data_IF_573659518254
#
_entry.id   IF_573659518254
#
_cell.length_a   1.000
_cell.length_b   1.000
_cell.length_c   1.000
_cell.angle_alpha   90.00
_cell.angle_beta   90.00
_cell.angle_gamma   90.00
#
_symmetry.space_group_name_H-M   'P 1'
#
loop_
_entity.id
_entity.type
_entity.pdbx_description
1 polymer ?
#
# COMPACT_ATOMS: atom_id res chain seq x y z
N UNK A 1 13.72 -2.09 65.75
CA UNK A 1 14.42 -2.30 64.19
C UNK A 1 14.01 -1.61 62.68
N UNK A 2 12.35 -1.80 62.55
CA UNK A 2 12.21 -1.14 61.37
C UNK A 2 12.06 0.16 61.37
N UNK A 3 11.83 0.57 62.16
CA UNK A 3 11.78 2.23 61.90
C UNK A 3 13.50 3.28 61.91
N UNK A 4 14.41 2.12 62.30
CA UNK A 4 15.36 2.87 61.70
C UNK A 4 15.76 2.55 60.60
N UNK A 5 15.59 1.97 60.07
CA UNK A 5 15.64 1.58 58.81
C UNK A 5 14.97 2.44 57.51
N UNK A 6 13.76 2.45 58.38
CA UNK A 6 12.66 3.59 57.34
C UNK A 6 13.60 4.78 57.20
N UNK A 7 13.87 5.34 59.03
CA UNK A 7 14.63 7.01 59.07
C UNK A 7 15.73 6.66 58.17
N UNK A 8 16.59 5.75 57.70
CA UNK A 8 17.95 5.43 57.23
C UNK A 8 17.29 5.91 55.45
N UNK A 9 16.36 5.23 55.04
CA UNK A 9 15.79 4.94 53.75
C UNK A 9 15.28 6.44 53.64
N UNK A 10 14.61 7.38 54.62
CA UNK A 10 14.16 8.63 54.29
C UNK A 10 15.10 9.36 54.28
N UNK A 11 16.01 9.47 54.98
CA UNK A 11 17.40 10.22 55.38
C UNK A 11 18.11 10.42 53.83
N UNK A 12 18.36 9.09 53.07
CA UNK A 12 19.17 9.04 52.11
C UNK A 12 18.10 9.84 50.81
N UNK A 13 16.88 9.15 50.40
CA UNK A 13 15.95 10.33 49.63
C UNK A 13 15.99 11.74 49.94
N UNK A 14 16.03 12.25 51.35
CA UNK A 14 16.15 13.63 51.57
C UNK A 14 17.07 14.26 51.01
N UNK A 15 18.61 13.39 51.11
CA UNK A 15 19.79 14.04 50.57
C UNK A 15 20.09 13.77 48.95
N UNK A 16 19.39 12.75 48.41
CA UNK A 16 19.28 12.71 46.98
C UNK A 16 18.49 13.64 46.91
N UNK A 17 17.44 14.20 46.75
CA UNK A 17 16.45 15.04 46.86
C UNK A 17 16.83 16.29 46.69
N UNK A 18 17.89 17.18 47.40
CA UNK A 18 18.37 17.94 47.88
C UNK A 18 19.85 18.61 46.62
N UNK A 19 20.13 16.99 46.19
CA UNK A 19 21.18 17.33 45.18
C UNK A 19 20.55 17.32 43.39
N UNK A 20 19.05 17.02 43.79
CA UNK A 20 18.77 17.01 42.39
C UNK A 20 17.82 18.37 42.15
N UNK A 21 17.77 18.88 43.31
CA UNK A 21 16.82 20.31 43.40
C UNK A 21 18.11 21.38 43.15
N UNK A 22 19.13 21.86 43.80
CA UNK A 22 20.35 21.90 43.45
C UNK A 22 20.98 21.78 42.28
N UNK A 23 21.08 20.99 41.65
CA UNK A 23 21.27 20.98 40.06
C UNK A 23 20.11 21.41 38.89
N UNK A 24 18.70 21.60 39.27
CA UNK A 24 18.03 21.95 38.68
C UNK A 24 17.83 23.21 38.96
N UNK A 25 17.69 24.12 40.03
CA UNK A 25 17.50 25.26 40.65
C UNK A 25 18.78 26.13 40.58
N UNK A 26 19.91 25.19 40.40
CA UNK A 26 21.01 26.13 40.75
C UNK A 26 21.41 26.67 42.32
N UNK A 27 22.49 26.42 42.54
CA UNK A 27 23.33 26.78 44.04
C UNK A 27 22.69 27.73 44.74
N UNK A 28 22.28 29.26 43.75
CA UNK A 28 22.22 29.91 44.79
C UNK A 28 21.03 30.32 45.12
N UNK A 29 19.93 30.11 44.02
CA UNK A 29 18.60 30.00 44.38
C UNK A 29 17.79 28.94 44.99
N UNK A 30 18.40 28.14 45.03
CA UNK A 30 18.25 26.61 46.25
C UNK A 30 18.46 27.15 47.53
N UNK A 31 20.02 28.11 47.94
CA UNK A 31 20.02 28.65 48.97
C UNK A 31 19.22 29.23 49.23
N UNK A 32 18.80 30.53 48.55
CA UNK A 32 17.82 30.83 48.92
C UNK A 32 15.96 30.81 49.23
N UNK A 33 15.67 29.74 48.61
CA UNK A 33 14.21 29.09 48.87
C UNK A 33 14.58 28.14 50.44
N UNK A 34 16.13 27.53 50.57
CA UNK A 34 15.54 26.77 51.83
C UNK A 34 16.01 27.86 52.66
N UNK A 35 16.49 29.08 52.44
CA UNK A 35 16.20 29.64 53.85
C UNK A 35 15.14 30.62 54.00
N UNK A 36 14.46 30.82 52.86
CA UNK A 36 12.79 30.87 52.55
C UNK A 36 11.64 30.21 53.56
N UNK A 37 12.14 28.87 53.16
CA UNK A 37 11.74 27.60 53.74
C UNK A 37 11.22 27.67 54.85
N UNK A 38 13.01 27.93 55.86
CA UNK A 38 13.10 27.75 57.00
C UNK A 38 12.33 28.60 57.78
N UNK A 39 12.28 30.39 57.19
CA UNK A 39 11.52 31.43 57.76
C UNK A 39 10.15 31.44 57.46
N UNK A 40 9.47 30.90 56.76
CA UNK A 40 8.16 30.72 56.65
C UNK A 40 7.90 29.50 55.88
N UNK A 41 7.46 28.11 57.17
CA UNK A 41 6.62 27.29 56.64
C UNK A 41 5.46 26.98 56.45
N UNK A 42 4.55 27.50 56.82
CA UNK A 42 3.28 27.99 56.48
C UNK A 42 3.05 28.25 54.94
N UNK A 43 3.90 29.91 54.42
CA UNK A 43 3.99 30.12 53.08
C UNK A 43 4.00 29.45 52.20
N UNK A 44 5.02 28.52 52.35
CA UNK A 44 5.79 27.14 51.56
C UNK A 44 4.60 26.49 51.13
N UNK A 45 4.16 25.70 52.23
CA UNK A 45 3.45 24.91 52.30
C UNK A 45 2.09 24.93 51.77
N UNK A 46 1.31 26.42 52.03
CA UNK A 46 0.60 26.86 51.18
C UNK A 46 0.57 26.72 49.72
N UNK A 47 1.78 27.34 49.23
CA UNK A 47 1.95 27.61 47.70
C UNK A 47 2.55 26.39 46.98
N UNK A 48 2.78 25.17 47.31
CA UNK A 48 3.13 24.17 47.68
C UNK A 48 1.66 23.39 47.65
N UNK A 49 0.58 23.35 48.10
CA UNK A 49 -0.69 22.85 48.37
C UNK A 49 -1.41 23.65 47.38
N UNK A 50 -1.53 24.99 47.04
CA UNK A 50 -2.43 25.30 45.78
C UNK A 50 -1.71 24.77 44.47
N UNK A 51 -0.52 24.64 44.40
CA UNK A 51 0.63 23.91 43.04
C UNK A 51 -0.21 22.97 42.95
N UNK A 52 0.08 22.19 44.01
CA UNK A 52 -0.93 20.72 43.86
C UNK A 52 -2.59 20.44 43.18
N UNK A 53 -2.52 21.08 43.91
CA UNK A 53 -4.23 21.54 43.67
C UNK A 53 -4.74 21.92 42.23
N UNK A 54 -3.80 22.96 41.85
CA UNK A 54 -3.64 23.66 40.32
C UNK A 54 -3.46 22.34 39.36
N UNK A 55 -2.23 21.91 39.78
CA UNK A 55 -1.68 20.88 38.84
C UNK A 55 -2.58 19.80 38.14
N UNK A 56 -3.15 19.81 38.95
CA UNK A 56 -3.97 17.98 38.93
C UNK A 56 -5.77 18.48 37.48
N UNK A 57 -6.39 19.37 38.40
CA UNK A 57 -7.17 19.89 36.91
C UNK A 57 -6.33 20.36 35.63
N UNK A 58 -5.39 20.74 35.82
CA UNK A 58 -4.66 21.10 34.58
C UNK A 58 -3.82 19.79 33.75
N UNK A 59 -3.53 18.95 34.26
CA UNK A 59 -3.28 17.77 33.93
C UNK A 59 -3.74 16.87 33.15
N UNK A 60 -5.34 16.91 34.36
CA UNK A 60 -6.91 16.29 33.76
C UNK A 60 -6.89 16.75 32.16
N UNK A 61 -7.47 18.10 32.02
CA UNK A 61 -7.32 18.86 30.85
C UNK A 61 -6.34 18.54 29.52
N UNK A 62 -5.27 18.47 30.06
CA UNK A 62 -4.16 18.52 29.24
C UNK A 62 -3.93 16.32 28.76
N UNK A 63 -4.21 16.12 29.43
CA UNK A 63 -4.65 14.37 29.20
C UNK A 63 -5.60 14.42 28.29
N UNK A 64 -6.77 14.67 28.49
CA UNK A 64 -8.10 14.94 27.93
C UNK A 64 -7.79 15.28 26.36
N UNK A 65 -7.08 16.92 26.53
CA UNK A 65 -6.65 17.67 25.28
C UNK A 65 -6.26 16.21 24.06
N UNK A 66 -4.88 15.93 24.73
CA UNK A 66 -4.03 14.82 24.13
C UNK A 66 -4.82 13.43 23.72
N UNK A 67 -5.89 12.96 24.18
CA UNK A 67 -6.62 12.14 24.02
C UNK A 67 -7.36 12.04 22.84
N UNK A 68 -7.89 13.92 23.10
CA UNK A 68 -9.25 13.92 21.65
C UNK A 68 -8.61 14.15 20.93
N UNK A 69 -7.21 14.75 20.30
CA UNK A 69 -6.49 15.02 19.40
C UNK A 69 -5.93 13.77 18.80
N UNK A 70 -5.14 12.98 19.72
CA UNK A 70 -4.77 11.54 19.31
C UNK A 70 -6.24 11.06 18.44
N UNK A 71 -7.79 10.94 18.97
CA UNK A 71 -8.73 10.39 18.20
C UNK A 71 -8.79 10.76 16.86
N UNK A 72 -8.81 12.44 17.11
CA UNK A 72 -9.14 12.97 16.02
C UNK A 72 -8.03 12.85 14.81
N UNK A 73 -7.26 12.42 15.14
CA UNK A 73 -5.90 12.20 13.77
C UNK A 73 -6.25 11.12 13.68
N UNK A 74 -6.57 10.15 14.16
CA UNK A 74 -7.17 8.61 14.02
C UNK A 74 -8.68 8.51 12.97
N UNK A 75 -9.09 9.25 13.64
CA UNK A 75 -10.38 9.48 13.10
C UNK A 75 -10.26 10.43 11.35
N UNK A 76 -9.82 11.14 10.93
CA UNK A 76 -9.42 12.28 9.90
C UNK A 76 -8.77 10.90 9.12
N UNK A 77 -7.48 10.46 9.71
CA UNK A 77 -6.51 9.00 8.99
C UNK A 77 -7.64 7.89 8.33
N UNK A 78 -8.10 7.60 9.01
CA UNK A 78 -9.51 6.57 8.96
C UNK A 78 -10.56 6.89 7.54
N UNK A 79 -10.89 8.60 7.96
CA UNK A 79 -11.56 8.87 6.89
C UNK A 79 -11.06 9.22 5.37
N UNK A 80 -10.03 9.84 5.17
CA UNK A 80 -9.18 10.09 4.22
C UNK A 80 -8.40 8.80 3.51
N UNK A 81 -7.96 7.75 4.55
CA UNK A 81 -7.60 6.34 3.62
C UNK A 81 -9.04 5.64 3.38
N UNK A 82 -10.15 5.59 3.61
CA UNK A 82 -11.12 5.08 3.51
C UNK A 82 -11.78 5.66 1.78
N UNK A 83 -11.37 6.85 1.59
CA UNK A 83 -11.78 7.49 0.68
C UNK A 83 -11.04 7.43 -0.61
N UNK A 84 -9.33 7.46 0.10
CA UNK A 84 -8.50 7.00 -0.92
C UNK A 84 -8.96 5.35 -1.24
N UNK A 85 -9.02 4.26 -0.85
CA UNK A 85 -9.44 3.46 -0.78
C UNK A 85 -10.00 2.79 -1.63
N UNK A 86 -11.43 3.75 -1.52
CA UNK A 86 -12.68 3.68 -2.20
C UNK A 86 -12.40 4.29 -3.67
N UNK A 87 -12.09 4.84 -3.71
CA UNK A 87 -11.42 5.79 -4.80
C UNK A 87 -10.52 4.91 -5.88
N UNK A 88 -9.54 4.39 -5.20
CA UNK A 88 -8.69 3.28 -6.21
C UNK A 88 -9.30 2.30 -6.41
N UNK A 89 -10.32 1.67 -5.29
CA UNK A 89 -11.03 0.64 -6.00
C UNK A 89 -11.86 0.37 -7.24
N UNK A 90 -12.34 2.07 -7.06
CA UNK A 90 -13.75 2.35 -8.45
C UNK A 90 -12.53 2.46 -9.08
N UNK A 91 -11.22 3.06 -9.41
CA UNK A 91 -10.18 3.48 -10.37
C UNK A 91 -9.67 2.05 -10.90
N UNK A 92 -9.74 1.18 -9.92
CA UNK A 92 -9.11 0.03 -10.43
C UNK A 92 -10.00 -0.80 -11.20
N UNK A 93 -11.26 -1.07 -10.89
CA UNK A 93 -12.74 -0.96 -11.55
C UNK A 93 -12.85 -0.74 -13.02
N UNK A 94 -12.68 0.50 -13.17
CA UNK A 94 -12.95 1.21 -14.38
C UNK A 94 -11.80 0.80 -15.75
N UNK A 95 -10.31 0.48 -15.04
CA UNK A 95 -9.26 0.06 -15.90
C UNK A 95 -9.35 -1.20 -16.19
N UNK A 96 -9.36 -1.91 -15.26
CA UNK A 96 -9.83 -3.43 -15.45
C UNK A 96 -10.65 -3.66 -16.53
N UNK A 97 -12.51 -2.88 -16.21
CA UNK A 97 -13.43 -2.88 -17.56
C UNK A 97 -12.69 -2.57 -18.73
N UNK A 98 -11.87 -1.54 -18.86
CA UNK A 98 -11.56 -1.06 -20.04
C UNK A 98 -10.95 -2.08 -20.87
N UNK A 99 -9.67 -2.14 -19.83
CA UNK A 99 -8.39 -3.52 -20.48
C UNK A 99 -9.16 -4.87 -20.89
N UNK A 100 -10.27 -5.46 -20.18
CA UNK A 100 -11.57 -6.54 -20.78
C UNK A 100 -11.88 -6.62 -21.98
N UNK A 101 -12.68 -5.16 -22.23
CA UNK A 101 -13.21 -4.66 -23.81
C UNK A 101 -11.75 -4.52 -24.89
N UNK A 102 -10.54 -3.72 -24.44
CA UNK A 102 -9.72 -3.07 -25.52
C UNK A 102 -9.32 -5.34 -25.45
N UNK A 103 -9.33 -5.72 -24.71
CA UNK A 103 -8.51 -6.96 -24.84
C UNK A 103 -8.94 -8.01 -25.83
N UNK A 104 -10.75 -7.56 -25.47
CA UNK A 104 -11.98 -8.71 -26.24
C UNK A 104 -11.48 -8.12 -27.96
N UNK A 105 -11.77 -6.61 -27.91
CA UNK A 105 -11.45 -6.02 -29.30
C UNK A 105 -10.09 -6.63 -30.24
N UNK A 106 -9.05 -6.37 -29.43
CA UNK A 106 -8.02 -6.62 -29.64
C UNK A 106 -8.12 -8.77 -30.16
N UNK A 107 -8.65 -9.27 -29.31
CA UNK A 107 -9.06 -11.13 -29.48
C UNK A 107 -9.52 -11.20 -30.53
N UNK A 108 -10.70 -10.64 -30.54
CA UNK A 108 -11.72 -10.70 -32.35
C UNK A 108 -10.66 -10.94 -32.86
N UNK A 109 -10.34 -9.11 -33.74
CA UNK A 109 -9.26 -8.83 -34.73
C UNK A 109 -8.50 -10.20 -35.08
N UNK A 110 -7.06 -10.40 -34.26
CA UNK A 110 -6.75 -11.52 -34.24
C UNK A 110 -6.90 -12.84 -34.59
N UNK A 111 -8.69 -13.40 -34.02
CA UNK A 111 -9.51 -14.51 -34.59
C UNK A 111 -9.68 -14.02 -36.02
N UNK A 112 -9.82 -13.19 -36.39
CA UNK A 112 -10.83 -12.47 -37.82
C UNK A 112 -9.22 -12.73 -38.52
N UNK A 113 -8.15 -12.19 -38.59
CA UNK A 113 -6.90 -12.17 -39.03
C UNK A 113 -6.78 -13.55 -39.52
N UNK A 114 -6.78 -14.51 -38.26
CA UNK A 114 -6.08 -16.09 -38.59
C UNK A 114 -6.64 -16.52 -39.52
N UNK A 115 -8.31 -16.49 -39.37
CA UNK A 115 -9.08 -16.93 -39.90
C UNK A 115 -9.05 -16.91 -41.99
N UNK A 116 -8.57 -15.56 -41.73
CA UNK A 116 -8.60 -15.06 -43.23
C UNK A 116 -7.57 -15.40 -43.85
N UNK A 117 -6.73 -15.74 -42.96
CA UNK A 117 -5.15 -16.08 -43.52
C UNK A 117 -5.32 -17.90 -43.48
N UNK A 118 -5.54 -17.96 -42.83
CA UNK A 118 -5.69 -19.58 -43.07
C UNK A 118 -6.90 -20.13 -44.25
N UNK A 119 -8.17 -19.20 -44.79
CA UNK A 119 -8.83 -19.21 -45.68
C UNK A 119 -8.45 -19.12 -46.72
N UNK A 120 -7.51 -18.23 -46.99
CA UNK A 120 -6.68 -17.60 -48.10
C UNK A 120 -5.39 -18.94 -48.69
N UNK A 121 -4.86 -19.44 -47.47
CA UNK A 121 -4.01 -20.54 -47.38
C UNK A 121 -4.66 -21.36 -48.12
N UNK A 122 -5.79 -22.06 -48.01
CA UNK A 122 -6.48 -23.19 -48.55
C UNK A 122 -7.01 -23.01 -49.53
N UNK A 123 -7.10 -21.63 -50.16
CA UNK A 123 -7.99 -21.17 -51.39
C UNK A 123 -6.60 -21.33 -52.62
N UNK A 124 -5.47 -20.97 -51.98
CA UNK A 124 -4.40 -21.24 -52.95
C UNK A 124 -4.10 -22.88 -53.01
N UNK A 125 -3.90 -23.59 -51.99
CA UNK A 125 -3.82 -25.19 -52.23
C UNK A 125 -4.96 -25.33 -53.42
N UNK A 126 -6.19 -25.11 -52.89
CA UNK A 126 -6.97 -25.56 -53.82
C UNK A 126 -6.94 -25.80 -55.19
N UNK A 127 -6.24 -24.17 -55.15
CA UNK A 127 -6.10 -23.51 -56.51
C UNK A 127 -4.84 -24.28 -57.31
N UNK A 128 -3.95 -24.80 -56.84
CA UNK A 128 -2.23 -25.53 -56.65
C UNK A 128 -2.95 -26.95 -56.98
N UNK A 129 -3.81 -27.89 -56.27
CA UNK A 129 -4.42 -28.99 -57.11
C UNK A 129 -4.92 -28.85 -58.36
N UNK A 130 -6.35 -27.90 -58.67
CA UNK A 130 -6.84 -28.14 -60.00
C UNK A 130 -5.90 -28.15 -61.25
N UNK A 131 -5.03 -26.95 -60.87
CA UNK A 131 -3.98 -26.54 -62.13
C UNK A 131 -2.88 -28.26 -62.17
N UNK A 132 -2.78 -28.62 -61.24
CA UNK A 132 -1.44 -30.04 -61.48
C UNK A 132 -2.80 -31.18 -62.03
N UNK A 133 -3.74 -31.09 -61.56
CA UNK A 133 -4.98 -32.34 -61.94
C UNK A 133 -5.37 -32.09 -63.57
N UNK A 134 -4.95 -30.83 -63.67
CA UNK A 134 -5.29 -30.28 -65.17
C UNK A 134 -4.00 -30.64 -65.96
N UNK A 135 -3.01 -30.24 -65.37
CA UNK A 135 -1.56 -30.88 -66.37
C UNK A 135 -1.33 -32.22 -66.35
N UNK A 136 -1.60 -33.15 -65.08
CA UNK A 136 -1.93 -34.88 -65.31
C UNK A 136 -2.99 -35.00 -66.15
N UNK A 137 -4.02 -34.48 -66.55
CA UNK A 137 -4.99 -35.05 -66.88
C UNK A 137 -4.44 -34.28 -68.99
N UNK A 138 -4.03 -33.17 -69.20
CA UNK A 138 -3.30 -33.12 -70.19
C UNK A 138 -2.61 -34.05 -70.64
N UNK A 139 -1.65 -34.55 -69.63
CA UNK A 139 -0.20 -35.18 -69.95
C UNK A 139 -0.84 -36.81 -70.21
N UNK A 140 -2.24 -37.54 -69.64
CA UNK A 140 -2.83 -38.92 -70.05
C UNK A 140 -3.26 -38.60 -71.36
N UNK A 141 -4.06 -37.56 -71.71
CA UNK A 141 -4.80 -37.21 -72.89
C UNK A 141 -3.81 -36.95 -74.34
N UNK A 142 -2.66 -36.46 -74.17
CA UNK A 142 -1.49 -36.74 -75.26
C UNK A 142 -0.78 -37.99 -75.84
N UNK A 143 -1.96 -39.31 -74.97
CA UNK A 143 -1.34 -40.16 -75.22
C UNK A 143 -2.76 -41.57 -75.02
N UNK A 144 -3.12 -41.21 -76.59
CA UNK A 144 -3.44 -42.39 -77.16
C UNK A 144 -3.57 -42.05 -78.47
N UNK A 145 -3.04 -43.51 -79.25
CA UNK A 145 -3.18 -43.38 -80.88
C UNK A 145 -2.09 -43.69 -81.67
N UNK A 146 -1.11 -43.84 -81.75
CA UNK A 146 -0.24 -44.61 -83.01
C UNK A 146 -0.36 -46.39 -82.89
N UNK A 147 -1.04 -47.33 -83.02
CA UNK A 147 -0.51 -48.27 -83.72
C UNK A 147 -2.14 -49.33 -84.32
N UNK A 148 -2.28 -49.45 -85.29
CA UNK A 148 -3.58 -49.86 -86.03
C UNK A 148 -4.19 -48.65 -86.80
N UNK A 149 -4.29 -48.51 -88.56
CA UNK A 149 -4.04 -49.58 -89.49
C UNK A 149 -3.83 -48.95 -90.81
N UNK A 150 -2.99 -49.69 -91.45
CA UNK A 150 -2.54 -49.05 -93.06
C UNK A 150 -2.56 -51.14 -93.58
N UNK A 151 -3.59 -51.71 -94.38
CA UNK A 151 -3.29 -52.53 -95.00
C UNK A 151 -3.46 -51.59 -96.57
N UNK A 152 -2.73 -52.18 -97.51
CA UNK A 152 -2.85 -52.47 -98.70
C UNK A 152 -1.75 -52.43 -99.76
N UNK A 153 -1.93 -53.20 -100.66
CA UNK A 153 -1.01 -53.36 -102.33
C UNK A 153 0.86 -53.87 -102.09
N UNK A 154 1.04 -54.50 -102.56
CA UNK A 154 1.10 -55.35 -103.35
C UNK A 154 1.84 -56.86 -102.90
#
# INVERSE_FOLDING_TARGET
>A
MAMEEINYQLNVLCKSLDAILQNVFGPKYYSDLKHFASRHPFVLTGIISVSIFSAIPFLFFLGFTFVTLFIALLCFLCIEGSIIAIGGLIFVGIVSFITIIVGAIISAMACTFWILKNVRLAFQRAAEIQCQKNSSAVSEKSSPASSIEEISEE
#
